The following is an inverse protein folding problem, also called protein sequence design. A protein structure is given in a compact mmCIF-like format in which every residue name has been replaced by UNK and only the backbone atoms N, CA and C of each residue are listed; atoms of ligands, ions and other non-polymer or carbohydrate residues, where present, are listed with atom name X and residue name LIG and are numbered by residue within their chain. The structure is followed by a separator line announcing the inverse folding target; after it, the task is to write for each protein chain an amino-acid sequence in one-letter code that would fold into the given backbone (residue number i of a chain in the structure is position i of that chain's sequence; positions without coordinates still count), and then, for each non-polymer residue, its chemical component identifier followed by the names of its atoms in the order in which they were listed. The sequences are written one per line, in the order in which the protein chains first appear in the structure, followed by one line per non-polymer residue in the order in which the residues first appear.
data_IF_695762693666
#
_entry.id   IF_695762693666
#
_cell.length_a   1.000
_cell.length_b   1.000
_cell.length_c   1.000
_cell.angle_alpha   90.00
_cell.angle_beta   90.00
_cell.angle_gamma   90.00
#
_symmetry.space_group_name_H-M   'P 1'
#
loop_
_entity.id
_entity.type
_entity.pdbx_description
1 polymer ?
#
# COMPACT_ATOMS: atom_id res chain seq x y z
N UNK A 1 -9.23 -2.32 8.56
CA UNK A 1 -9.49 -2.06 10.10
C UNK A 1 -7.73 -2.05 10.52
N UNK A 2 -7.22 -1.03 11.24
CA UNK A 2 -5.63 -0.44 11.29
C UNK A 2 -5.04 -1.00 10.34
N UNK A 3 -3.85 -0.44 9.45
CA UNK A 3 -2.97 -1.09 9.04
C UNK A 3 -3.47 -1.31 7.76
N UNK A 4 -4.06 -1.25 6.60
CA UNK A 4 -4.58 -2.25 5.22
C UNK A 4 -3.23 -1.56 4.31
N UNK A 5 -2.17 -2.46 4.60
CA UNK A 5 -0.97 -2.73 4.17
C UNK A 5 -1.01 -2.96 3.07
N UNK A 6 -2.26 -3.76 2.40
CA UNK A 6 -2.79 -3.63 0.79
C UNK A 6 -2.75 -2.19 0.19
N UNK A 7 -3.64 -1.46 1.07
CA UNK A 7 -4.63 0.24 0.67
C UNK A 7 -3.02 1.64 0.28
N UNK A 8 -1.54 0.78 1.54
CA UNK A 8 -0.63 1.36 1.49
C UNK A 8 -0.13 0.91 0.27
N UNK A 9 0.39 -0.09 0.20
CA UNK A 9 0.99 -0.74 -0.58
C UNK A 9 0.23 -0.69 -2.56
N UNK A 10 -0.98 -0.15 -2.83
CA UNK A 10 -1.85 -0.18 -3.78
C UNK A 10 -1.11 1.41 -4.08
N UNK A 11 -1.35 2.22 -2.82
CA UNK A 11 -0.79 3.67 -3.33
C UNK A 11 0.85 3.82 -3.47
N UNK A 12 1.71 3.22 -3.06
CA UNK A 12 2.95 2.96 -3.31
C UNK A 12 3.14 2.78 -5.12
N UNK A 13 2.24 1.49 -5.46
CA UNK A 13 2.42 0.82 -6.57
C UNK A 13 1.80 1.86 -7.08
N UNK A 14 0.47 2.28 -7.36
CA UNK A 14 0.08 4.28 -8.37
C UNK A 14 1.38 5.12 -7.99
N UNK A 15 1.67 5.37 -6.78
CA UNK A 15 2.77 6.37 -6.99
C UNK A 15 4.00 6.08 -7.69
N UNK A 16 4.84 4.48 -7.97
CA UNK A 16 6.05 4.28 -8.51
C UNK A 16 5.63 3.85 -9.63
N UNK A 17 4.96 3.08 -10.34
CA UNK A 17 4.27 2.17 -11.36
C UNK A 17 3.28 2.58 -12.03
N UNK A 18 2.06 3.30 -11.45
CA UNK A 18 0.85 3.67 -12.26
C UNK A 18 0.87 5.42 -12.16
N UNK A 19 1.62 6.03 -12.22
CA UNK A 19 1.65 7.59 -12.30
C UNK A 19 1.51 8.07 -13.21
N UNK A 20 1.59 7.33 -14.86
CA UNK A 20 1.64 7.65 -15.82
C UNK A 20 0.12 7.24 -16.78
N UNK A 21 -0.32 7.59 -17.78
CA UNK A 21 -1.14 6.95 -18.48
C UNK A 21 -0.56 5.24 -19.13
N UNK A 22 -1.43 4.39 -18.82
CA UNK A 22 -0.79 3.06 -19.88
C UNK A 22 -2.03 2.70 -20.31
N UNK A 23 -2.13 3.02 -21.69
CA UNK A 23 -3.78 2.51 -22.52
C UNK A 23 -3.89 1.29 -22.57
N UNK A 24 -2.80 0.35 -22.54
CA UNK A 24 -2.99 -1.33 -22.38
C UNK A 24 -3.14 -1.76 -21.49
N UNK A 25 -3.98 -3.38 -21.27
CA UNK A 25 -4.16 -4.00 -19.93
C UNK A 25 -2.83 -4.60 -19.67
N UNK A 26 -2.29 -5.13 -20.73
CA UNK A 26 -1.40 -6.40 -20.47
C UNK A 26 0.08 -5.90 -20.47
N UNK A 27 0.03 -4.57 -20.26
CA UNK A 27 1.35 -3.60 -20.20
C UNK A 27 1.17 -3.16 -18.91
N UNK A 28 -0.28 -2.73 -18.51
CA UNK A 28 -0.16 -2.86 -16.54
C UNK A 28 -0.11 -4.24 -16.16
N UNK A 29 -0.12 -5.16 -16.46
CA UNK A 29 0.00 -6.57 -15.88
C UNK A 29 1.60 -6.64 -15.64
N UNK A 30 2.38 -6.79 -16.57
CA UNK A 30 3.30 -6.54 -17.10
C UNK A 30 4.45 -5.81 -16.15
N UNK A 31 3.92 -4.67 -16.07
CA UNK A 31 4.44 -3.35 -15.27
C UNK A 31 4.47 -3.95 -13.29
N UNK A 32 3.32 -3.68 -12.80
CA UNK A 32 2.68 -4.53 -11.99
C UNK A 32 3.11 -5.95 -10.95
N UNK A 33 3.50 -7.06 -12.16
CA UNK A 33 4.67 -8.07 -11.90
C UNK A 33 5.84 -7.57 -11.69
N UNK A 34 6.49 -7.14 -12.84
CA UNK A 34 7.74 -6.45 -12.32
C UNK A 34 7.93 -5.68 -11.08
N UNK A 35 7.38 -4.48 -10.93
CA UNK A 35 7.19 -3.73 -9.46
C UNK A 35 7.15 -4.78 -8.24
N UNK A 36 6.44 -5.57 -8.20
CA UNK A 36 6.07 -6.71 -6.96
C UNK A 36 7.44 -7.37 -6.93
N UNK A 37 8.04 -8.07 -8.02
CA UNK A 37 9.31 -8.57 -7.91
C UNK A 37 10.79 -7.77 -7.55
N UNK A 38 10.48 -6.91 -7.86
CA UNK A 38 11.65 -5.74 -7.27
C UNK A 38 11.42 -5.51 -5.95
N UNK A 39 10.03 -5.23 -5.56
CA UNK A 39 9.91 -4.66 -4.23
C UNK A 39 10.35 -6.11 -3.32
N UNK A 40 9.77 -7.22 -3.60
CA UNK A 40 9.75 -8.77 -2.88
C UNK A 40 11.11 -8.70 -2.96
N UNK A 41 12.15 -8.64 -3.69
CA UNK A 41 13.74 -8.67 -3.91
C UNK A 41 14.27 -7.39 -2.91
N UNK A 42 14.23 -6.34 -3.00
CA UNK A 42 14.07 -5.09 -1.60
C UNK A 42 14.44 -5.66 -0.80
N UNK A 43 13.08 -6.55 0.06
CA UNK A 43 13.07 -6.85 1.24
C UNK A 43 12.03 -5.15 1.76
N UNK A 44 11.06 -4.79 0.62
CA UNK A 44 10.73 -3.32 1.10
C UNK A 44 9.97 -3.33 2.22
N UNK A 45 10.06 -2.92 3.45
CA UNK A 45 9.52 -3.30 4.89
C UNK A 45 8.93 -1.63 5.07
N UNK A 46 7.40 -1.71 5.38
CA UNK A 46 7.06 -0.15 5.85
C UNK A 46 7.39 -0.47 6.86
N UNK A 47 8.44 0.97 6.93
CA UNK A 47 9.04 1.40 8.33
C UNK A 47 8.00 2.03 8.74
N UNK A 48 7.26 1.92 9.71
CA UNK A 48 6.11 2.36 10.78
C UNK A 48 6.85 3.41 11.77
N UNK A 49 6.52 4.79 11.27
CA UNK A 49 7.20 5.92 12.30
C UNK A 49 5.97 6.07 13.48
N UNK A 50 5.11 5.13 13.58
CA UNK A 50 4.04 5.47 14.59
C UNK A 50 3.94 3.82 15.40
N UNK A 51 3.66 3.74 16.65
CA UNK A 51 2.87 2.67 16.93
C UNK A 51 1.74 2.40 16.73
N UNK A 52 1.14 0.95 17.00
CA UNK A 52 0.14 0.68 16.34
C UNK A 52 -0.87 1.72 17.11
N UNK A 53 -0.39 1.51 18.84
CA UNK A 53 -1.53 1.93 19.29
C UNK A 53 -1.33 3.72 19.41
N UNK A 54 -0.98 4.80 18.88
CA UNK A 54 -0.89 6.16 17.96
C UNK A 54 -1.31 5.91 17.23
N UNK A 55 -1.42 5.35 15.86
CA UNK A 55 -2.43 5.05 14.87
C UNK A 55 -3.47 4.97 15.09
N UNK A 56 -3.89 3.98 16.34
CA UNK A 56 -5.40 3.65 16.89
C UNK A 56 -5.78 5.14 17.15
N UNK A 57 -5.03 6.00 17.84
CA UNK A 57 -5.46 7.01 18.53
C UNK A 57 -5.87 8.43 18.04
N UNK A 58 -4.77 8.40 17.05
CA UNK A 58 -4.87 9.19 15.89
C UNK A 58 -5.97 9.12 14.89
N UNK A 59 -6.22 8.07 14.33
CA UNK A 59 -7.02 7.53 13.09
C UNK A 59 -8.58 7.37 13.57
N UNK A 60 -8.63 6.96 14.95
CA UNK A 60 -9.70 6.58 15.46
C UNK A 60 -10.91 7.13 14.64
N UNK A 61 -10.95 8.32 14.31
CA UNK A 61 -12.09 8.81 13.35
C UNK A 61 -12.17 8.13 12.12
N UNK A 62 -11.57 7.84 11.31
CA UNK A 62 -11.50 6.92 9.64
C UNK A 62 -11.66 5.78 9.91
N UNK A 63 -11.27 5.23 11.43
CA UNK A 63 -11.19 3.83 11.46
C UNK A 63 -11.75 3.54 12.83
N UNK A 64 -13.22 3.63 12.98
CA UNK A 64 -14.25 3.33 13.96
C UNK A 64 -13.80 1.52 14.44
N UNK A 65 -13.62 1.26 15.58
CA UNK A 65 -13.36 0.03 16.17
C UNK A 65 -14.83 -0.87 15.54
N UNK A 66 -15.37 -1.69 15.09
CA UNK A 66 -16.05 -2.39 14.94
C UNK A 66 -16.32 -3.13 16.73
N UNK A 67 -17.48 -2.76 17.18
CA UNK A 67 -17.49 -3.83 18.14
C UNK A 67 -17.72 -5.02 17.67
N UNK A 68 -17.85 -6.27 17.79
CA UNK A 68 -18.30 -7.47 17.63
C UNK A 68 -19.65 -7.46 18.41
#
# INVERSE_FOLDING_TARGET
SWLNMVEIEIGVLRSQCLDRRIDNKDTIIAEVAAWEQQRNAHGAKIQWMFTTENARKKLRKAYPVKES
#
